data_IF_089337058267
#
_entry.id   IF_089337058267
#
_cell.length_a   1.000
_cell.length_b   1.000
_cell.length_c   1.000
_cell.angle_alpha   90.00
_cell.angle_beta   90.00
_cell.angle_gamma   90.00
#
_symmetry.space_group_name_H-M   'P 1'
#
loop_
_entity.id
_entity.type
_entity.pdbx_description
1 polymer ?
#
# COMPACT_ATOMS: atom_id res chain seq x y z
N UNK A 1 -14.92 8.38 -1.32
CA UNK A 1 -14.04 9.40 -1.04
C UNK A 1 -14.08 9.43 0.88
N UNK A 2 -12.91 9.38 1.44
CA UNK A 2 -13.00 9.81 2.92
C UNK A 2 -13.51 10.71 3.64
N UNK A 3 -14.62 11.08 4.23
CA UNK A 3 -14.68 12.33 4.56
C UNK A 3 -13.94 13.29 5.54
N UNK A 4 -13.52 12.51 6.28
CA UNK A 4 -12.65 13.25 7.02
C UNK A 4 -11.33 13.02 6.75
N UNK A 5 -10.58 12.91 6.01
CA UNK A 5 -9.07 12.18 5.30
C UNK A 5 -9.20 11.82 3.54
N UNK A 6 -9.57 13.21 3.38
CA UNK A 6 -9.52 13.21 1.47
C UNK A 6 -8.06 13.11 0.87
N UNK A 7 -7.26 13.37 1.93
CA UNK A 7 -6.00 13.32 1.40
C UNK A 7 -5.13 11.92 1.04
N UNK A 8 -5.99 11.02 1.67
CA UNK A 8 -5.62 9.82 1.66
C UNK A 8 -5.87 9.03 0.12
N UNK A 9 -7.40 9.65 -0.80
CA UNK A 9 -7.55 9.11 -1.90
C UNK A 9 -6.65 10.25 -2.92
N UNK A 10 -6.34 11.51 -2.91
CA UNK A 10 -5.30 12.15 -3.36
C UNK A 10 -3.71 11.90 -3.28
N UNK A 11 -3.37 10.98 -2.42
CA UNK A 11 -2.11 10.60 -2.24
C UNK A 11 -2.05 9.27 -3.14
N UNK A 12 -2.64 8.53 -3.13
CA UNK A 12 -2.52 7.25 -4.10
C UNK A 12 -1.43 6.41 -3.60
N UNK A 13 -0.19 6.36 -3.39
CA UNK A 13 1.19 6.31 -3.13
C UNK A 13 1.94 6.00 -1.83
N UNK A 14 2.00 4.91 -1.05
CA UNK A 14 2.81 5.23 0.00
C UNK A 14 3.35 3.80 0.05
N UNK A 15 4.27 4.19 1.39
CA UNK A 15 5.50 2.88 1.52
C UNK A 15 5.07 2.11 2.91
N UNK A 16 5.02 0.86 2.75
CA UNK A 16 5.05 0.03 4.28
C UNK A 16 6.54 -0.19 4.38
N UNK A 17 6.78 -0.34 5.92
CA UNK A 17 7.94 -0.82 6.03
C UNK A 17 8.09 -2.10 6.90
N UNK A 18 8.03 -2.88 6.94
CA UNK A 18 8.32 -4.34 7.63
C UNK A 18 9.17 -4.34 8.15
N UNK A 19 10.13 -4.21 9.41
CA UNK A 19 11.00 -4.22 10.55
C UNK A 19 11.12 -4.11 12.06
N UNK A 20 11.81 -5.04 12.20
CA UNK A 20 11.83 -5.58 13.71
C UNK A 20 12.74 -6.61 14.24
N UNK A 21 12.61 -7.70 14.92
CA UNK A 21 13.69 -8.72 15.60
C UNK A 21 13.73 -9.87 14.17
N UNK A 22 12.82 -9.85 13.43
CA UNK A 22 12.17 -10.88 12.14
C UNK A 22 13.55 -10.45 11.34
N UNK A 23 14.04 -8.80 10.97
CA UNK A 23 14.66 -8.62 10.00
C UNK A 23 16.32 -9.05 10.42
N UNK A 24 16.89 -9.71 11.63
CA UNK A 24 17.79 -10.57 11.70
C UNK A 24 18.20 -11.67 11.55
N UNK A 25 17.42 -12.52 11.47
CA UNK A 25 17.08 -13.78 10.71
C UNK A 25 17.04 -13.86 9.21
N UNK A 26 16.81 -12.56 9.20
CA UNK A 26 16.93 -12.16 7.33
C UNK A 26 16.38 -13.74 6.48
N UNK A 27 14.80 -13.74 7.21
CA UNK A 27 14.09 -14.95 6.58
C UNK A 27 12.71 -14.66 6.49
N UNK A 28 12.32 -13.70 6.20
CA UNK A 28 11.12 -12.83 6.58
C UNK A 28 10.55 -12.73 7.67
N UNK A 29 9.34 -12.25 7.85
CA UNK A 29 8.77 -11.50 9.03
C UNK A 29 8.16 -12.85 9.81
N UNK A 30 7.78 -14.12 9.66
CA UNK A 30 6.85 -15.16 9.63
C UNK A 30 8.26 -15.94 10.33
N UNK A 31 9.37 -15.83 10.39
CA UNK A 31 10.40 -16.97 10.58
C UNK A 31 9.92 -17.71 11.94
N UNK A 32 9.30 -16.40 13.41
CA UNK A 32 9.22 -17.32 14.17
C UNK A 32 8.06 -18.49 14.12
N UNK A 33 6.73 -18.65 13.10
CA UNK A 33 5.58 -18.94 12.95
C UNK A 33 6.65 -20.15 12.66
N UNK A 34 7.49 -20.06 11.54
CA UNK A 34 7.49 -21.42 10.47
C UNK A 34 8.50 -22.00 10.85
N UNK A 35 9.68 -21.68 11.88
CA UNK A 35 10.66 -22.10 12.58
C UNK A 35 9.90 -22.73 13.47
N UNK A 36 8.63 -22.71 14.22
CA UNK A 36 7.93 -23.05 14.79
C UNK A 36 8.87 -22.61 16.51
N UNK A 37 9.57 -21.72 16.79
CA UNK A 37 10.58 -21.33 17.34
C UNK A 37 9.67 -20.83 19.19
N UNK A 38 10.16 -21.06 20.13
CA UNK A 38 9.76 -20.95 21.33
C UNK A 38 10.13 -19.20 21.39
N UNK A 39 9.51 -18.85 22.78
CA UNK A 39 9.78 -17.24 23.31
C UNK A 39 11.28 -17.00 23.16
N UNK A 40 11.47 -18.42 23.88
CA UNK A 40 12.61 -18.19 24.81
C UNK A 40 14.47 -18.38 23.79
N UNK A 41 13.85 -19.35 22.61
CA UNK A 41 14.59 -19.76 21.22
C UNK A 41 14.74 -18.19 20.70
N UNK A 42 13.91 -17.47 20.39
CA UNK A 42 13.39 -16.05 19.91
C UNK A 42 14.27 -15.03 20.42
N UNK A 43 14.23 -15.44 22.06
CA UNK A 43 15.01 -13.98 22.81
C UNK A 43 16.24 -13.71 22.22
N UNK A 44 16.91 -14.36 21.39
CA UNK A 44 18.53 -14.50 21.23
C UNK A 44 18.74 -13.39 20.17
N UNK A 45 16.97 -13.07 19.19
CA UNK A 45 17.03 -11.71 18.41
C UNK A 45 17.24 -10.50 19.12
N UNK A 46 15.75 -10.63 20.33
CA UNK A 46 15.86 -9.07 21.82
C UNK A 46 17.55 -8.87 21.97
N UNK A 47 18.30 -9.69 22.45
CA UNK A 47 19.40 -9.60 22.81
C UNK A 47 20.74 -9.24 21.93
N UNK A 48 20.57 -9.35 20.73
CA UNK A 48 21.53 -8.70 19.69
C UNK A 48 21.07 -7.51 18.71
N UNK A 49 19.62 -7.06 19.43
CA UNK A 49 19.07 -6.12 18.06
C UNK A 49 19.45 -4.47 18.35
N UNK A 50 20.57 -4.64 17.79
CA UNK A 50 21.48 -3.30 17.44
C UNK A 50 21.19 -2.44 16.52
N UNK A 51 20.75 -1.38 16.21
CA UNK A 51 20.03 -1.37 15.04
C UNK A 51 21.16 0.11 14.88
N UNK A 52 22.07 0.07 14.80
CA UNK A 52 23.51 0.93 14.40
C UNK A 52 23.33 1.59 13.56
N UNK A 53 22.60 1.52 12.32
CA UNK A 53 22.45 2.01 10.66
C UNK A 53 20.83 2.49 10.58
N UNK A 54 19.90 2.75 11.82
CA UNK A 54 19.07 3.63 11.62
C UNK A 54 19.21 4.65 11.60
N UNK A 55 19.11 5.60 10.66
CA UNK A 55 18.28 6.86 9.88
C UNK A 55 17.17 6.83 9.58
N UNK A 56 16.40 7.05 10.13
CA UNK A 56 14.73 7.02 9.76
C UNK A 56 14.43 8.55 8.63
N UNK A 57 15.65 9.68 8.66
CA UNK A 57 15.44 10.54 7.73
C UNK A 57 15.90 9.96 6.13
N UNK A 58 17.06 8.83 6.17
CA UNK A 58 17.12 8.24 4.66
C UNK A 58 16.12 7.56 4.41
N UNK A 59 15.46 6.89 4.79
CA UNK A 59 14.36 6.23 4.99
C UNK A 59 12.88 7.42 4.45
N UNK A 60 12.89 8.33 5.03
CA UNK A 60 11.89 9.26 4.72
C UNK A 60 12.10 10.04 3.74
N UNK A 61 13.49 10.24 3.19
CA UNK A 61 13.82 10.82 1.68
C UNK A 61 13.50 9.93 1.00
N UNK A 62 13.58 8.13 0.91
CA UNK A 62 13.41 7.15 -0.35
C UNK A 62 12.41 7.22 -0.41
N UNK A 63 11.51 7.30 0.45
CA UNK A 63 9.94 7.18 0.33
C UNK A 63 9.23 8.17 -0.92
N UNK A 64 9.82 9.76 -0.02
CA UNK A 64 9.90 10.74 -0.72
C UNK A 64 10.25 11.31 -2.05
N UNK A 65 11.26 10.69 -2.47
CA UNK A 65 12.13 10.77 -3.74
C UNK A 65 11.13 9.91 -4.22
N UNK A 66 11.02 8.67 -4.23
CA UNK A 66 10.09 7.77 -5.19
C UNK A 66 8.37 7.96 -4.79
N UNK A 67 8.02 9.29 -5.03
CA UNK A 67 6.70 9.88 -4.99
C UNK A 67 5.73 9.62 -4.22
N UNK A 68 5.85 8.96 -2.63
CA UNK A 68 5.32 8.15 -1.74
C UNK A 68 5.18 9.22 -1.38
N UNK A 69 3.62 9.73 -0.48
CA UNK A 69 3.33 10.98 0.15
C UNK A 69 2.90 9.94 1.59
N UNK A 70 2.90 9.55 2.18
CA UNK A 70 2.80 8.50 3.42
C UNK A 70 3.56 7.33 3.57
N UNK A 71 4.31 7.00 5.21
CA UNK A 71 4.68 6.00 5.04
C UNK A 71 4.35 5.47 6.60
N UNK A 72 4.06 4.00 6.39
CA UNK A 72 3.34 3.12 7.40
C UNK A 72 4.64 1.68 8.30
N UNK A 73 4.77 2.07 8.99
CA UNK A 73 5.34 1.48 10.13
C UNK A 73 5.01 -0.03 10.84
N UNK A 74 5.92 -1.08 11.06
CA UNK A 74 5.44 -2.23 12.40
C UNK A 74 5.72 -1.62 13.25
N UNK A 75 5.22 -0.93 14.01
CA UNK A 75 5.68 -0.80 15.41
C UNK A 75 5.39 -1.94 16.32
N UNK A 76 4.70 -2.79 16.13
CA UNK A 76 4.59 -4.00 16.82
C UNK A 76 4.15 -4.99 15.98
N UNK A 77 4.73 -6.13 15.56
CA UNK A 77 4.51 -7.22 14.23
C UNK A 77 4.04 -8.40 15.34
N UNK A 78 3.82 -9.37 14.86
CA UNK A 78 3.22 -10.83 15.77
C UNK A 78 4.18 -11.21 16.51
N UNK A 79 5.84 -10.99 16.38
CA UNK A 79 6.66 -11.93 17.72
C UNK A 79 6.33 -10.65 19.18
N UNK A 80 5.37 -10.15 18.73
CA UNK A 80 5.31 -8.97 20.04
C UNK A 80 6.03 -7.88 20.20
N UNK A 81 7.41 -7.51 19.55
CA UNK A 81 8.34 -6.86 20.05
C UNK A 81 7.84 -5.37 19.41
N UNK A 82 8.23 -4.46 20.48
CA UNK A 82 7.76 -3.09 20.84
C UNK A 82 8.96 -2.24 20.19
N UNK A 83 8.62 -1.31 19.04
CA UNK A 83 9.55 -0.79 18.53
C UNK A 83 9.92 0.86 19.43
N UNK A 84 8.74 1.12 20.14
CA UNK A 84 8.66 2.37 21.34
C UNK A 84 8.78 2.18 22.19
N UNK A 85 9.28 2.94 23.20
CA UNK A 85 9.46 2.36 24.98
C UNK A 85 8.00 2.20 25.23
N UNK A 86 7.31 1.44 25.48
CA UNK A 86 6.13 1.04 25.65
C UNK A 86 6.23 0.75 27.49
N UNK A 87 5.19 1.33 28.20
CA UNK A 87 4.67 1.10 29.59
C UNK A 87 4.32 -0.43 29.78
N UNK A 88 3.86 -0.49 29.16
CA UNK A 88 3.36 -2.14 29.60
C UNK A 88 3.78 -3.10 29.34
N UNK A 89 4.95 -3.39 28.77
CA UNK A 89 6.09 -4.77 28.09
C UNK A 89 7.22 -4.23 28.46
N UNK A 90 8.46 -5.01 28.84
CA UNK A 90 9.46 -4.96 28.53
C UNK A 90 10.39 -5.33 27.50
N UNK A 91 9.42 -6.03 26.69
CA UNK A 91 9.67 -6.60 25.58
C UNK A 91 9.77 -5.33 24.05
N UNK A 92 10.90 -4.16 24.47
CA UNK A 92 10.70 -3.25 23.85
C UNK A 92 11.98 -3.01 23.32
N UNK A 93 12.21 -1.90 22.39
CA UNK A 93 13.44 -1.93 21.68
C UNK A 93 14.43 -0.62 23.01
N UNK A 94 13.93 0.04 24.04
CA UNK A 94 15.12 0.71 25.20
C UNK A 94 15.49 -0.44 25.76
N UNK A 95 15.13 -1.72 25.72
CA UNK A 95 15.41 -2.84 26.70
C UNK A 95 16.36 -3.64 25.97
N UNK A 96 16.93 -3.45 24.55
CA UNK A 96 17.77 -4.29 24.12
C UNK A 96 18.98 -3.03 23.32
N UNK A 97 20.13 -3.75 23.09
CA UNK A 97 21.19 -2.95 22.47
C UNK A 97 21.15 -1.75 21.76
N UNK A 98 20.07 -1.52 21.21
CA UNK A 98 19.05 -0.56 20.62
C UNK A 98 19.20 1.12 21.84
N UNK A 99 18.58 0.33 22.75
CA UNK A 99 19.06 1.52 24.16
C UNK A 99 18.15 2.41 23.51
N UNK A 100 16.89 3.02 22.88
CA UNK A 100 16.23 3.76 22.72
C UNK A 100 15.02 4.18 21.78
N UNK A 101 13.97 4.66 22.00
CA UNK A 101 13.38 4.37 21.26
C UNK A 101 13.13 4.75 19.96
N UNK A 102 12.26 3.73 19.17
CA UNK A 102 12.58 3.98 17.73
C UNK A 102 11.59 4.50 16.48
N UNK A 103 9.85 4.88 17.32
CA UNK A 103 9.42 5.57 17.11
C UNK A 103 9.40 7.03 16.72
N UNK A 104 10.19 7.50 17.45
CA UNK A 104 9.97 9.17 17.71
C UNK A 104 10.65 9.80 16.94
N UNK A 105 11.89 8.95 16.15
CA UNK A 105 12.82 9.96 15.22
C UNK A 105 12.12 9.33 14.12
N UNK A 106 11.33 8.43 13.58
CA UNK A 106 11.13 7.68 12.56
C UNK A 106 9.75 8.64 12.54
N UNK A 107 8.57 9.60 13.29
CA UNK A 107 7.41 10.50 13.42
C UNK A 107 8.60 11.46 12.47
N UNK A 108 9.67 12.17 13.75
CA UNK A 108 10.11 13.70 13.34
C UNK A 108 10.51 13.62 12.04
N UNK A 109 11.45 12.45 11.53
CA UNK A 109 11.82 12.59 10.21
C UNK A 109 10.99 12.44 9.21
N UNK A 110 9.71 11.81 9.17
CA UNK A 110 8.53 12.03 8.07
C UNK A 110 8.02 13.20 8.32
N UNK A 111 7.61 14.09 9.02
CA UNK A 111 7.20 15.28 9.23
C UNK A 111 7.58 16.49 8.59
N UNK A 112 9.57 16.03 8.92
CA UNK A 112 10.39 16.94 8.10
C UNK A 112 10.23 16.87 6.77
N UNK A 113 10.01 15.42 6.27
CA UNK A 113 10.21 15.33 4.61
C UNK A 113 8.45 16.21 4.09
N UNK A 114 7.46 16.35 4.90
CA UNK A 114 6.53 16.75 4.72
C UNK A 114 5.21 15.57 4.39
N UNK A 115 5.84 14.21 5.03
CA UNK A 115 5.04 12.80 4.70
C UNK A 115 3.84 12.78 5.53
N UNK A 116 2.86 11.99 5.00
CA UNK A 116 2.31 11.21 6.64
C UNK A 116 2.51 10.50 6.86
N UNK A 117 2.10 10.73 8.41
CA UNK A 117 2.54 9.21 9.13
C UNK A 117 2.08 7.98 9.42
N UNK A 118 2.16 6.98 9.57
CA UNK A 118 1.28 5.89 9.44
C UNK A 118 1.57 4.82 10.56
N UNK A 119 1.37 4.11 11.21
CA UNK A 119 1.47 3.26 12.01
C UNK A 119 0.77 1.68 11.56
N UNK A 120 1.90 0.65 11.73
CA UNK A 120 0.82 -1.12 11.69
C UNK A 120 1.47 -1.72 13.30
N UNK A 121 0.16 -1.61 13.25
CA UNK A 121 -0.25 -2.37 14.94
C UNK A 121 -0.67 -3.76 14.73
N UNK A 122 0.03 -5.40 15.10
CA UNK A 122 -0.11 -6.55 14.71
C UNK A 122 -1.61 -6.56 16.15
N UNK A 123 -2.53 -6.75 15.66
CA UNK A 123 -3.75 -7.25 17.05
C UNK A 123 -3.42 -8.93 17.67
N UNK A 124 -2.41 -9.83 16.81
CA UNK A 124 -1.99 -11.54 17.29
C UNK A 124 -0.31 -10.46 18.16
N UNK A 125 0.03 -11.67 19.26
CA UNK A 125 0.75 -11.29 19.82
C UNK A 125 1.69 -12.86 20.01
N UNK A 126 2.64 -13.08 19.39
CA UNK A 126 3.35 -14.66 20.09
C UNK A 126 4.29 -14.99 21.15
N UNK A 127 4.36 -13.83 21.62
CA UNK A 127 5.18 -13.49 22.76
C UNK A 127 4.72 -13.59 24.07
N UNK A 128 3.19 -12.26 23.98
CA UNK A 128 2.43 -11.91 24.98
C UNK A 128 1.95 -13.19 26.07
N UNK A 129 2.14 -13.49 27.39
CA UNK A 129 1.77 -14.62 28.28
C UNK A 129 0.50 -14.75 28.22
N UNK A 130 -0.76 -13.93 27.97
CA UNK A 130 -1.57 -14.05 28.45
C UNK A 130 -2.74 -14.32 26.46
N UNK A 131 -1.72 -14.04 25.22
CA UNK A 131 -2.32 -14.75 24.20
C UNK A 131 -2.25 -15.71 23.80
N UNK A 132 -3.48 -16.50 24.05
CA UNK A 132 -3.73 -17.89 23.42
C UNK A 132 -3.26 -18.38 22.50
N UNK A 133 -2.30 -19.90 22.78
CA UNK A 133 -1.71 -20.48 21.87
C UNK A 133 -2.92 -20.67 20.74
N UNK A 134 -3.11 -20.86 19.39
CA UNK A 134 -4.19 -21.37 18.31
C UNK A 134 -3.15 -21.77 17.27
N UNK A 135 -3.70 -22.15 16.00
CA UNK A 135 -3.22 -23.06 14.78
C UNK A 135 -2.38 -21.64 14.02
N UNK A 136 -1.74 -20.35 14.66
CA UNK A 136 -1.05 -19.66 13.75
C UNK A 136 -0.23 -19.24 14.95
N UNK A 137 -0.08 -20.02 16.14
CA UNK A 137 0.65 -19.71 17.33
C UNK A 137 2.25 -20.52 17.05
N UNK A 138 2.92 -20.14 16.95
CA UNK A 138 4.64 -20.35 16.77
C UNK A 138 4.61 -21.94 17.76
N UNK A 139 3.95 -21.97 18.51
CA UNK A 139 3.89 -23.32 19.84
C UNK A 139 2.52 -24.09 19.20
N UNK A 140 1.68 -24.34 18.19
CA UNK A 140 0.55 -24.60 17.97
C UNK A 140 0.88 -26.44 17.83
N UNK A 141 1.91 -26.65 17.60
CA UNK A 141 2.53 -27.84 17.44
C UNK A 141 2.82 -28.54 18.67
N UNK A 142 3.37 -27.86 20.12
CA UNK A 142 3.34 -28.60 20.99
C UNK A 142 2.84 -29.37 21.90
N UNK A 143 2.80 -30.22 22.67
CA UNK A 143 2.37 -31.74 23.11
C UNK A 143 1.91 -31.06 24.17
N UNK A 144 1.98 -30.63 24.83
CA UNK A 144 1.34 -29.67 26.08
C UNK A 144 0.30 -28.13 25.66
N UNK A 145 -0.23 -28.03 24.25
CA UNK A 145 -0.63 -26.75 24.48
C UNK A 145 -1.90 -26.62 25.33
N UNK A 146 -2.54 -27.46 25.47
CA UNK A 146 -3.58 -27.50 26.31
C UNK A 146 -3.07 -26.70 27.77
N UNK A 147 -1.80 -27.45 28.48
CA UNK A 147 -1.30 -27.15 29.34
C UNK A 147 -0.75 -25.61 29.40
N UNK A 148 -0.13 -24.98 28.55
CA UNK A 148 0.47 -24.18 27.89
C UNK A 148 -0.39 -22.83 27.96
N UNK A 149 -1.98 -22.96 27.53
CA UNK A 149 -3.07 -22.53 27.25
C UNK A 149 -3.78 -22.51 28.88
N UNK A 150 -3.47 -23.22 30.44
CA UNK A 150 -4.04 -22.77 31.05
C UNK A 150 -3.34 -21.44 31.61
N UNK A 151 -4.33 -20.66 32.24
CA UNK A 151 -4.15 -19.53 32.95
C UNK A 151 -3.74 -18.45 32.01
N UNK A 152 -3.53 -18.47 30.10
CA UNK A 152 -3.86 -17.67 29.44
C UNK A 152 -4.83 -16.69 29.00
N UNK A 153 -5.26 -15.63 29.43
CA UNK A 153 -6.71 -14.54 29.59
C UNK A 153 -6.38 -13.79 28.46
N UNK A 154 -7.65 -13.64 27.81
CA UNK A 154 -7.27 -13.26 26.30
C UNK A 154 -8.08 -11.58 26.61
N UNK A 155 -8.53 -11.42 27.86
CA UNK A 155 -9.83 -10.43 28.40
C UNK A 155 -8.60 -9.04 28.50
N UNK A 156 -7.00 -10.15 29.28
CA UNK A 156 -5.81 -9.14 30.01
C UNK A 156 -4.96 -8.72 28.99
N UNK A 157 -4.93 -9.92 27.82
CA UNK A 157 -4.09 -9.69 26.81
C UNK A 157 -4.96 -8.27 25.67
N UNK A 158 -6.67 -8.28 25.51
CA UNK A 158 -7.18 -6.72 24.95
C UNK A 158 -7.11 -5.94 25.98
N UNK A 159 -6.69 -5.69 27.13
CA UNK A 159 -6.29 -4.53 27.80
C UNK A 159 -5.01 -4.32 27.56
N UNK A 160 -4.16 -5.01 27.25
CA UNK A 160 -3.07 -4.48 26.91
C UNK A 160 -2.84 -4.07 25.36
N UNK A 161 -3.43 -4.62 24.36
CA UNK A 161 -3.43 -4.28 23.01
C UNK A 161 -4.43 -2.84 23.02
N UNK A 162 -5.03 -2.96 23.47
CA UNK A 162 -6.23 -1.31 23.72
C UNK A 162 -4.94 -0.37 24.23
N UNK A 163 -4.58 -0.52 25.27
CA UNK A 163 -2.90 0.07 26.24
C UNK A 163 -2.01 0.45 24.80
N UNK A 164 -1.48 -0.22 24.34
CA UNK A 164 -0.39 0.09 23.47
C UNK A 164 -1.05 0.85 22.28
N UNK A 165 -2.17 0.69 21.52
CA UNK A 165 -2.81 1.68 20.53
C UNK A 165 -2.79 2.97 21.28
N UNK A 166 -2.99 3.03 22.84
CA UNK A 166 -3.47 4.57 23.38
C UNK A 166 -2.16 5.34 23.11
N UNK A 167 -1.13 4.28 23.68
CA UNK A 167 0.45 4.74 24.04
C UNK A 167 1.01 5.66 22.45
N UNK A 168 0.51 4.86 21.15
CA UNK A 168 0.93 5.32 20.43
C UNK A 168 0.46 6.09 19.62
N UNK A 169 -1.04 6.41 19.94
CA UNK A 169 -1.94 7.78 19.35
C UNK A 169 -2.01 8.96 20.23
N UNK A 170 -1.39 8.50 21.48
CA UNK A 170 -1.10 9.57 22.75
C UNK A 170 0.08 10.45 22.71
N UNK A 171 1.40 9.70 22.42
CA UNK A 171 2.79 10.15 22.52
C UNK A 171 3.38 11.03 21.31
N UNK A 172 2.73 10.40 20.19
CA UNK A 172 3.31 10.65 18.79
C UNK A 172 3.05 12.11 18.24
N UNK A 173 1.73 12.59 19.06
CA UNK A 173 1.32 13.87 18.18
C UNK A 173 0.28 13.20 16.92
N UNK A 174 -0.14 13.73 16.18
CA UNK A 174 -0.82 13.52 15.21
C UNK A 174 -0.15 12.48 14.25
N UNK A 175 -1.07 11.29 14.13
CA UNK A 175 -0.61 9.96 13.68
C UNK A 175 -2.23 10.42 12.18
N UNK A 176 -1.49 9.85 11.21
CA UNK A 176 -2.44 10.00 10.05
C UNK A 176 -3.28 8.30 9.67
N UNK A 177 -2.48 7.74 9.81
CA UNK A 177 -3.02 6.26 8.91
C UNK A 177 -2.66 5.46 10.28
N UNK A 178 -3.72 4.11 10.39
CA UNK A 178 -3.22 3.35 11.67
C UNK A 178 -4.09 1.82 10.52
N UNK A 179 -2.85 1.14 10.38
CA UNK A 179 -3.56 -0.40 9.96
C UNK A 179 -2.61 -1.38 11.14
N UNK A 180 -4.70 -2.02 11.37
CA UNK A 180 -4.42 -3.21 11.86
C UNK A 180 -4.20 -4.93 10.98
N UNK A 181 -4.14 -5.42 12.13
CA UNK A 181 -3.34 -7.04 11.57
C UNK A 181 -3.65 -8.06 12.05
N UNK A 182 -4.16 -8.70 11.54
CA UNK A 182 -4.63 -10.61 11.23
C UNK A 182 -5.82 -10.92 12.47
N UNK A 183 -6.97 -10.00 11.79
CA UNK A 183 -8.38 -11.04 12.18
C UNK A 183 -8.49 -12.40 11.47
N UNK A 184 -9.11 -12.86 11.87
CA UNK A 184 -9.13 -14.78 11.09
C UNK A 184 -10.23 -15.25 11.85
N UNK A 185 -11.35 -14.61 12.16
CA UNK A 185 -12.42 -15.46 12.50
C UNK A 185 -13.71 -15.44 11.98
N UNK A 186 -13.76 -15.86 11.10
CA UNK A 186 -15.27 -15.68 10.30
C UNK A 186 -15.33 -17.08 9.18
N UNK A 187 -16.26 -16.86 8.03
CA UNK A 187 -16.43 -18.29 7.15
C UNK A 187 -15.68 -17.70 5.56
N UNK A 188 -14.70 -19.13 5.96
CA UNK A 188 -13.92 -19.14 4.75
C UNK A 188 -12.22 -19.30 5.70
N UNK A 189 -12.59 -18.95 6.98
CA UNK A 189 -11.39 -19.45 7.81
C UNK A 189 -11.89 -20.67 8.65
N UNK A 190 -10.96 -21.79 8.37
CA UNK A 190 -11.43 -22.97 8.92
C UNK A 190 -11.24 -22.89 10.40
N UNK A 191 -12.50 -22.73 11.03
CA UNK A 191 -12.24 -22.44 12.84
C UNK A 191 -11.80 -23.99 13.86
N UNK A 192 -12.08 -25.33 12.73
CA UNK A 192 -11.28 -25.95 13.40
C UNK A 192 -9.86 -26.36 13.44
N UNK A 193 -9.09 -25.60 12.59
CA UNK A 193 -7.83 -25.83 12.26
C UNK A 193 -7.15 -24.76 12.85
N UNK A 194 -7.94 -23.35 12.86
CA UNK A 194 -6.70 -22.21 12.84
C UNK A 194 -7.31 -21.85 14.60
N UNK A 195 -8.50 -22.11 15.36
CA UNK A 195 -9.25 -21.45 16.70
C UNK A 195 -9.65 -20.16 16.25
N UNK A 196 -9.86 -19.49 15.07
CA UNK A 196 -9.78 -18.22 14.67
C UNK A 196 -10.22 -17.09 15.82
N UNK A 197 -9.49 -15.95 15.77
CA UNK A 197 -9.75 -14.75 16.23
C UNK A 197 -10.40 -13.72 16.11
N UNK A 198 -11.45 -12.96 16.49
CA UNK A 198 -11.65 -11.80 15.79
C UNK A 198 -12.47 -10.38 16.58
N UNK A 199 -13.38 -9.90 15.78
CA UNK A 199 -14.28 -8.57 16.73
C UNK A 199 -14.18 -8.63 18.39
N UNK A 200 -14.68 -10.06 19.11
CA UNK A 200 -15.44 -9.85 19.81
C UNK A 200 -13.74 -10.15 20.62
N UNK A 201 -12.75 -11.16 20.31
CA UNK A 201 -11.63 -10.90 20.92
C UNK A 201 -10.84 -9.82 21.09
N UNK A 202 -10.82 -9.00 20.09
CA UNK A 202 -9.80 -7.20 20.39
C UNK A 202 -11.20 -6.60 20.75
N UNK A 203 -12.47 -6.70 20.72
CA UNK A 203 -13.44 -5.20 21.18
C UNK A 203 -13.24 -4.57 20.11
N UNK A 204 -12.75 -4.96 18.83
CA UNK A 204 -12.91 -3.86 18.05
C UNK A 204 -13.83 -2.66 17.91
N UNK A 205 -14.83 -2.83 18.36
CA UNK A 205 -15.75 -1.22 18.62
C UNK A 205 -15.54 -0.65 19.36
N UNK A 206 -14.93 -0.72 20.54
CA UNK A 206 -14.51 -0.38 21.49
C UNK A 206 -13.26 0.52 21.23
N UNK A 207 -12.28 -0.73 20.79
CA UNK A 207 -10.50 -0.10 20.01
C UNK A 207 -10.95 0.93 19.09
N UNK A 208 -11.77 0.87 18.03
CA UNK A 208 -12.03 1.59 16.70
C UNK A 208 -12.39 3.50 17.56
N UNK A 209 -13.32 3.09 18.33
CA UNK A 209 -13.93 4.54 18.98
C UNK A 209 -12.70 4.87 19.88
N UNK A 210 -12.00 3.98 20.70
CA UNK A 210 -10.99 4.81 21.36
C UNK A 210 -9.83 5.41 20.21
N UNK A 211 -9.88 4.72 19.54
CA UNK A 211 -9.05 5.35 18.18
C UNK A 211 -9.46 6.72 17.66
N UNK A 212 -10.87 7.05 17.34
CA UNK A 212 -11.59 8.20 17.13
C UNK A 212 -11.33 9.23 17.80
N UNK A 213 -11.92 8.97 19.09
CA UNK A 213 -11.87 9.85 20.12
C UNK A 213 -10.09 10.57 19.89
N UNK A 214 -9.04 9.76 20.38
CA UNK A 214 -7.77 10.21 20.23
C UNK A 214 -7.23 10.77 18.81
N UNK A 215 -7.75 10.42 17.93
CA UNK A 215 -6.87 10.92 16.29
C UNK A 215 -8.09 10.98 15.58
N UNK A 216 -9.06 11.55 15.37
CA UNK A 216 -10.32 12.18 14.46
C UNK A 216 -9.95 12.18 13.52
N UNK A 217 -8.64 12.64 12.98
CA UNK A 217 -8.60 12.92 11.11
C UNK A 217 -7.85 10.97 11.01
N UNK A 218 -7.43 10.40 11.75
CA UNK A 218 -6.97 9.21 11.15
C UNK A 218 -7.74 8.36 10.55
N UNK A 219 -7.05 7.68 9.31
CA UNK A 219 -7.38 6.48 7.95
C UNK A 219 -7.23 5.36 8.97
N UNK A 220 -8.04 4.44 8.93
CA UNK A 220 -8.32 3.16 9.43
C UNK A 220 -8.18 1.92 8.48
N UNK A 221 -8.25 0.89 8.47
CA UNK A 221 -8.31 -0.07 7.81
C UNK A 221 -9.24 -1.40 7.85
N UNK A 222 -9.90 -2.24 7.16
CA UNK A 222 -10.89 -3.17 7.60
C UNK A 222 -10.40 -4.58 8.36
N UNK A 223 -9.02 -4.13 8.85
CA UNK A 223 -8.75 -5.81 9.40
C UNK A 223 -8.87 -5.65 11.10
N UNK A 224 -10.10 -4.92 11.26
CA UNK A 224 -10.44 -5.21 12.97
C UNK A 224 -11.51 -6.20 13.08
N UNK A 225 -12.01 -6.78 11.63
CA UNK A 225 -13.18 -7.54 11.31
C UNK A 225 -14.33 -6.99 11.77
N UNK A 226 -14.38 -5.29 11.43
CA UNK A 226 -15.51 -4.68 11.53
C UNK A 226 -14.99 -3.77 10.29
N UNK A 227 -15.86 -3.09 9.58
CA UNK A 227 -15.54 -2.09 8.28
C UNK A 227 -14.91 -0.88 9.03
N UNK A 228 -13.82 -0.86 7.78
CA UNK A 228 -12.72 0.44 7.87
C UNK A 228 -13.33 1.80 7.12
N UNK A 229 -12.60 2.72 7.22
CA UNK A 229 -12.03 3.78 6.04
C UNK A 229 -12.08 3.07 4.73
N UNK A 230 -11.46 1.65 4.31
CA UNK A 230 -10.79 1.15 3.30
C UNK A 230 -10.65 -0.19 3.34
N UNK A 231 -10.87 -0.80 2.65
CA UNK A 231 -10.67 -2.39 2.32
C UNK A 231 -9.15 -2.87 1.56
N UNK A 232 -8.76 -3.86 2.44
CA UNK A 232 -6.84 -4.22 1.73
C UNK A 232 -7.03 -4.91 1.27
N UNK A 233 -6.70 -5.38 -0.09
CA UNK A 233 -6.14 -6.36 -0.64
C UNK A 233 -5.15 -6.28 -0.72
N UNK A 234 -4.38 -7.72 -0.53
CA UNK A 234 -3.05 -8.38 0.19
C UNK A 234 -2.47 -9.18 -1.32
N UNK A 235 -1.33 -8.53 -1.92
CA UNK A 235 -0.74 -9.63 -2.90
C UNK A 235 -1.55 -9.68 -4.06
N UNK A 236 -2.64 -9.20 -4.22
CA UNK A 236 -3.27 -9.16 -5.25
C UNK A 236 -3.65 -7.76 -6.09
N UNK A 237 -4.02 -8.23 -7.47
CA UNK A 237 -4.37 -6.52 -8.24
C UNK A 237 -5.53 -6.69 -7.96
N UNK A 238 -7.38 -6.15 -7.81
CA UNK A 238 -8.16 -6.30 -8.08
C UNK A 238 -8.36 -6.15 -9.56
N UNK A 239 -9.52 -6.83 -10.10
CA UNK A 239 -10.04 -6.94 -11.36
C UNK A 239 -10.73 -5.63 -12.27
N UNK A 240 -11.28 -4.84 -11.07
CA UNK A 240 -11.97 -3.89 -10.89
C UNK A 240 -12.13 -2.60 -9.93
N UNK A 241 -13.19 -2.06 -9.51
CA UNK A 241 -13.28 -1.22 -8.67
C UNK A 241 -14.14 -2.21 -7.51
N UNK A 242 -13.13 -2.06 -6.10
CA UNK A 242 -13.45 -3.10 -4.67
C UNK A 242 -15.02 -2.49 -4.56
N UNK A 243 -15.76 -3.30 -4.20
CA UNK A 243 -17.32 -3.33 -3.91
C UNK A 243 -17.44 -3.81 -2.61
N UNK A 244 -18.44 -3.06 -1.74
CA UNK A 244 -18.98 -3.53 -0.60
C UNK A 244 -20.24 -3.53 -0.52
N UNK A 245 -21.01 -4.42 -0.47
CA UNK A 245 -22.81 -4.71 -0.67
C UNK A 245 -23.71 -3.49 -1.77
N UNK A 246 -23.00 -4.27 -2.86
CA UNK A 246 -23.18 -3.17 -4.32
C UNK A 246 -22.45 -2.40 -4.68
N UNK A 247 -21.66 -1.28 -3.52
CA UNK A 247 -21.11 0.14 -3.84
C UNK A 247 -20.02 0.31 -3.70
N UNK A 248 -19.01 1.06 -5.12
CA UNK A 248 -17.81 1.21 -4.79
C UNK A 248 -17.03 1.56 -3.10
N UNK A 249 -16.52 1.26 -2.87
CA UNK A 249 -15.52 1.38 -1.83
C UNK A 249 -14.01 1.71 -2.03
N UNK A 250 -13.66 2.81 -0.88
CA UNK A 250 -12.17 3.23 -1.19
C UNK A 250 -11.41 1.85 -0.58
N UNK A 251 -10.07 1.65 -1.25
CA UNK A 251 -9.11 0.68 -1.08
C UNK A 251 -7.50 0.90 -1.44
N UNK A 252 -6.74 0.02 -0.66
CA UNK A 252 -5.79 0.20 -0.98
C UNK A 252 -4.92 -1.15 -0.56
N UNK A 253 -4.07 -1.42 -2.33
CA UNK A 253 -3.38 -2.74 -2.45
C UNK A 253 -2.03 -2.89 -1.44
N UNK A 254 -1.97 -3.61 -0.87
CA UNK A 254 -0.42 -4.03 0.23
C UNK A 254 0.22 -4.87 -0.65
N UNK A 255 1.80 -4.81 -1.16
CA UNK A 255 2.25 -5.36 -1.88
C UNK A 255 3.10 -5.41 -1.65
N UNK A 256 4.34 -6.65 -1.70
CA UNK A 256 5.78 -6.32 -1.68
C UNK A 256 6.59 -6.22 -2.67
N UNK A 257 8.17 -5.89 -2.84
CA UNK A 257 8.83 -6.00 -3.82
C UNK A 257 9.24 -7.24 -4.60
N UNK A 258 9.29 -8.41 -3.54
CA UNK A 258 9.84 -9.78 -3.64
C UNK A 258 9.14 -11.01 -3.30
N UNK A 259 7.97 -10.50 -2.58
CA UNK A 259 6.92 -11.37 -1.87
C UNK A 259 7.14 -11.60 -0.49
N UNK A 260 8.03 -11.17 0.17
CA UNK A 260 8.43 -10.91 1.76
C UNK A 260 8.06 -9.43 2.05
N UNK A 261 7.55 -9.80 3.41
CA UNK A 261 7.06 -8.03 3.57
C UNK A 261 8.48 -8.10 4.54
N UNK A 262 9.23 -8.70 5.51
CA UNK A 262 10.26 -8.36 6.26
C UNK A 262 11.62 -8.60 5.33
N UNK A 263 12.69 -8.18 5.80
CA UNK A 263 13.88 -8.27 5.23
C UNK A 263 13.95 -9.86 4.87
N UNK A 264 14.46 -10.26 4.00
CA UNK A 264 14.58 -11.30 3.42
C UNK A 264 15.98 -11.61 2.18
N UNK A 265 17.62 -11.98 3.02
CA UNK A 265 18.28 -11.80 2.43
C UNK A 265 18.55 -12.81 0.80
N UNK A 266 18.02 -13.67 1.02
CA UNK A 266 18.37 -14.57 0.10
C UNK A 266 17.49 -14.65 -1.01
N UNK A 267 15.80 -14.22 -0.58
CA UNK A 267 14.82 -13.85 -1.24
C UNK A 267 15.38 -12.92 -2.88
N UNK A 268 15.84 -12.83 -4.19
CA UNK A 268 16.45 -12.26 -5.24
C UNK A 268 14.90 -12.33 -6.32
N UNK A 269 13.72 -12.86 -6.11
CA UNK A 269 12.60 -12.70 -6.76
C UNK A 269 11.78 -11.19 -7.03
N UNK A 270 12.57 -10.23 -7.08
CA UNK A 270 12.38 -8.75 -7.03
C UNK A 270 11.39 -8.29 -8.34
N UNK A 271 10.27 -8.18 -8.28
CA UNK A 271 9.41 -7.25 -9.53
C UNK A 271 10.50 -6.09 -10.25
N UNK A 272 10.10 -6.05 -11.30
CA UNK A 272 10.52 -4.74 -12.16
C UNK A 272 10.41 -3.59 -11.90
N UNK A 273 10.94 -2.88 -11.93
CA UNK A 273 10.25 -0.86 -11.81
C UNK A 273 8.85 -1.11 -12.86
N UNK A 274 9.27 -1.40 -14.06
CA UNK A 274 7.87 -1.38 -14.93
C UNK A 274 6.74 -1.96 -14.50
N UNK A 275 7.26 -3.07 -13.89
CA UNK A 275 5.85 -4.05 -13.33
C UNK A 275 5.64 -3.25 -11.87
N UNK A 276 6.31 -2.52 -11.29
CA UNK A 276 5.75 -1.81 -9.96
C UNK A 276 5.49 -0.86 -10.61
N UNK A 277 5.53 0.06 -11.15
CA UNK A 277 4.83 1.27 -11.87
C UNK A 277 3.52 0.93 -12.41
N UNK A 278 3.28 -0.20 -12.95
CA UNK A 278 1.89 -0.81 -13.92
C UNK A 278 1.31 -1.31 -13.01
N UNK A 279 1.69 -1.96 -11.26
CA UNK A 279 0.78 -2.19 -10.52
C UNK A 279 0.34 -0.55 -10.01
N UNK A 280 0.96 -0.12 -9.72
CA UNK A 280 0.84 1.24 -9.52
C UNK A 280 -0.64 2.10 -10.25
N UNK A 281 -0.30 2.13 -11.67
CA UNK A 281 -1.46 2.25 -12.49
C UNK A 281 -2.62 2.01 -12.36
N UNK A 282 -2.13 0.69 -12.39
CA UNK A 282 -3.81 -0.49 -12.68
C UNK A 282 -5.09 0.11 -11.24
N UNK A 283 -3.71 0.29 -9.73
CA UNK A 283 -4.68 0.44 -8.94
C UNK A 283 -5.28 1.91 -9.09
N UNK A 284 -4.92 2.38 -9.11
CA UNK A 284 -5.14 4.23 -9.72
C UNK A 284 -6.15 4.27 -10.84
N UNK A 285 -6.07 3.06 -11.55
CA UNK A 285 -7.21 3.41 -12.44
C UNK A 285 -8.59 3.10 -12.17
N UNK A 286 -8.79 2.06 -11.06
CA UNK A 286 -9.55 1.67 -10.90
C UNK A 286 -10.27 1.90 -9.21
N UNK A 287 -9.64 3.37 -8.59
CA UNK A 287 -9.75 4.25 -7.72
C UNK A 287 -9.02 3.50 -6.74
N UNK A 288 -8.42 2.85 -6.80
CA UNK A 288 -7.22 2.27 -5.38
C UNK A 288 -5.71 3.33 -4.94
N UNK A 289 -5.37 2.93 -3.97
CA UNK A 289 -4.50 3.51 -3.93
C UNK A 289 -3.27 1.80 -3.91
N UNK A 290 -1.80 2.04 -3.98
CA UNK A 290 -0.95 1.14 -3.42
C UNK A 290 -0.14 1.45 -2.10
N UNK A 291 0.19 0.75 -1.65
CA UNK A 291 0.96 0.28 -0.22
C UNK A 291 2.37 -0.07 -0.65
N UNK A 292 3.22 -0.02 -0.69
CA UNK A 292 4.74 -0.83 -1.50
C UNK A 292 5.37 -0.72 0.09
N UNK A 293 5.89 -1.94 -0.10
CA UNK A 293 6.32 -2.47 1.34
C UNK A 293 7.91 -2.73 0.94
N UNK A 294 8.62 -2.17 1.72
CA UNK A 294 10.17 -2.54 2.13
C UNK A 294 10.38 -2.95 3.18
N UNK A 295 11.67 -4.11 3.02
CA UNK A 295 12.18 -4.73 4.63
C UNK A 295 13.47 -4.18 4.90
N UNK A 296 13.93 -3.30 5.55
CA UNK A 296 15.35 -2.77 5.93
C UNK A 296 16.30 -4.32 7.06
N UNK A 297 17.22 -3.78 6.68
CA UNK A 297 18.15 -5.16 7.59
C UNK A 297 17.72 -4.94 9.20
N UNK A 298 18.72 -5.66 9.38
CA UNK A 298 18.68 -5.72 11.02
C UNK A 298 19.38 -4.64 11.74
N UNK A 299 20.39 -3.91 10.61
CA UNK A 299 20.77 -3.08 11.31
C UNK A 299 20.43 -1.72 11.31
N UNK A 300 18.94 -1.70 10.33
CA UNK A 300 18.61 -0.47 9.97
C UNK A 300 18.55 0.65 8.67
N UNK A 301 19.24 -0.28 8.00
CA UNK A 301 19.86 0.64 6.60
C UNK A 301 18.51 -0.03 5.44
N UNK A 302 18.76 0.60 4.15
CA UNK A 302 17.47 0.05 3.89
C UNK A 302 18.39 -1.15 2.75
N UNK A 303 17.68 -2.46 2.41
CA UNK A 303 18.30 -2.87 1.25
C UNK A 303 18.79 -1.97 -0.33
N UNK A 304 19.94 -2.02 -0.75
CA UNK A 304 20.27 -1.54 -1.78
C UNK A 304 19.39 -1.77 -3.03
N UNK A 305 18.84 -3.09 -3.34
CA UNK A 305 17.93 -3.71 -4.02
C UNK A 305 16.28 -2.66 -4.10
N UNK A 306 15.84 -2.76 -2.80
CA UNK A 306 15.06 -1.80 -2.72
C UNK A 306 14.52 -0.41 -3.21
N UNK A 307 16.23 0.04 -2.70
CA UNK A 307 16.49 1.39 -3.12
C UNK A 307 16.24 1.63 -4.48
N UNK A 308 17.25 1.02 -5.34
CA UNK A 308 17.38 0.54 -6.70
C UNK A 308 15.99 0.98 -7.36
N UNK A 309 14.49 0.03 -6.96
CA UNK A 309 13.44 -0.21 -7.12
C UNK A 309 12.60 1.08 -6.96
N UNK A 310 13.06 1.95 -6.24
CA UNK A 310 12.26 3.11 -5.28
C UNK A 310 12.94 4.40 -5.84
N UNK A 311 13.68 3.87 -6.48
CA UNK A 311 14.58 4.91 -7.83
C UNK A 311 14.57 5.22 -8.89
N UNK A 312 14.15 3.91 -9.42
CA UNK A 312 13.29 4.11 -10.52
C UNK A 312 11.79 4.24 -10.63
N UNK A 313 10.99 4.19 -9.64
CA UNK A 313 9.62 4.36 -9.73
C UNK A 313 9.69 5.76 -9.52
N UNK A 314 10.45 6.70 -8.91
CA UNK A 314 10.97 8.37 -8.08
C UNK A 314 11.00 8.79 -9.91
N UNK A 315 12.43 8.26 -10.69
CA UNK A 315 12.67 8.83 -12.23
C UNK A 315 10.68 9.00 -13.01
N UNK A 316 10.18 7.90 -13.20
CA UNK A 316 9.31 8.10 -13.38
C UNK A 316 8.14 8.76 -12.88
N UNK A 317 8.20 8.77 -11.49
CA UNK A 317 6.92 9.62 -10.90
C UNK A 317 7.07 11.34 -10.95
N UNK A 318 8.78 11.61 -11.30
CA UNK A 318 9.23 13.10 -11.36
C UNK A 318 8.53 13.61 -12.78
N UNK A 319 8.90 12.76 -13.60
CA UNK A 319 7.87 12.93 -15.15
C UNK A 319 6.20 12.66 -15.28
N UNK A 320 5.42 12.19 -14.19
CA UNK A 320 4.17 11.79 -14.55
C UNK A 320 3.47 11.65 -13.43
N UNK A 321 3.75 12.15 -12.57
CA UNK A 321 2.73 12.23 -10.96
C UNK A 321 1.69 12.81 -11.48
N UNK A 322 1.55 13.59 -12.09
CA UNK A 322 -0.46 14.54 -12.51
C UNK A 322 -0.73 13.32 -12.80
N UNK A 323 -0.16 12.43 -13.32
CA UNK A 323 -1.45 11.07 -13.82
C UNK A 323 -1.75 9.97 -12.74
N UNK A 324 -1.31 10.58 -11.55
CA UNK A 324 -1.50 9.24 -10.17
C UNK A 324 -2.27 10.14 -9.28
N UNK A 325 -1.64 11.25 -8.97
CA UNK A 325 -1.98 11.80 -7.46
C UNK A 325 -3.34 12.67 -7.98
N UNK A 326 -4.58 12.56 -7.20
CA UNK A 326 -5.60 13.28 -7.23
C UNK A 326 -6.30 12.21 -8.46
N UNK A 327 -5.69 11.83 -9.37
CA UNK A 327 -6.48 10.74 -10.39
C UNK A 327 -7.04 9.76 -9.87
N UNK A 328 -7.65 9.06 -10.71
CA UNK A 328 -8.70 7.91 -10.18
C UNK A 328 -9.52 7.03 -11.50
N UNK A 329 -10.50 6.41 -11.32
CA UNK A 329 -11.00 5.80 -12.60
C UNK A 329 -11.47 6.77 -13.55
N UNK A 330 -11.51 6.53 -15.12
CA UNK A 330 -11.94 7.11 -15.91
C UNK A 330 -13.35 6.29 -16.30
N UNK A 331 -14.40 7.61 -16.87
CA UNK A 331 -15.94 6.80 -17.33
C UNK A 331 -15.68 6.64 -18.69
N UNK A 332 -14.06 6.24 -19.62
CA UNK A 332 -14.00 5.76 -20.81
C UNK A 332 -13.10 4.33 -20.38
N UNK A 333 -13.59 3.36 -21.08
CA UNK A 333 -12.82 1.92 -21.26
C UNK A 333 -11.57 2.03 -22.01
N UNK A 334 -10.32 1.68 -21.45
CA UNK A 334 -9.22 1.81 -22.16
C UNK A 334 -9.29 0.70 -23.13
N UNK A 335 -8.26 0.33 -24.26
CA UNK A 335 -7.78 -0.87 -25.12
C UNK A 335 -6.81 -1.83 -23.84
N UNK A 336 -7.26 -2.75 -24.55
CA UNK A 336 -6.64 -3.75 -23.18
C UNK A 336 -5.25 -3.51 -23.01
N UNK A 337 -4.23 -3.33 -23.69
CA UNK A 337 -2.50 -2.77 -23.56
C UNK A 337 -2.81 -1.66 -23.37
N UNK A 338 -3.33 -0.80 -22.09
CA UNK A 338 -3.77 0.21 -21.97
C UNK A 338 -3.92 0.67 -20.74
N UNK A 339 -3.98 1.45 -19.41
CA UNK A 339 -5.24 1.97 -18.76
C UNK A 339 -5.16 3.43 -18.54
N UNK A 340 -6.59 3.61 -17.92
CA UNK A 340 -6.75 5.37 -18.09
C UNK A 340 -6.80 5.54 -16.32
N UNK A 341 -6.50 6.74 -15.83
CA UNK A 341 -6.71 7.27 -15.06
C UNK A 341 -6.97 9.07 -15.58
N UNK A 342 -8.05 9.70 -14.80
CA UNK A 342 -8.69 10.62 -15.12
C UNK A 342 -8.33 11.59 -13.79
N UNK A 343 -8.52 13.09 -13.86
CA UNK A 343 -8.62 13.73 -12.90
C UNK A 343 -9.40 15.44 -13.78
N UNK A 344 -10.30 15.77 -13.10
CA UNK A 344 -11.01 16.40 -14.26
C UNK A 344 -11.30 16.34 -15.23
N UNK A 345 -10.61 17.00 -16.46
CA UNK A 345 -10.62 17.37 -17.83
C UNK A 345 -9.71 16.69 -18.85
N UNK A 346 -8.75 16.13 -17.26
CA UNK A 346 -7.22 15.52 -18.08
C UNK A 346 -7.85 14.40 -18.27
N UNK A 347 -7.05 13.57 -18.90
CA UNK A 347 -7.63 11.86 -19.30
C UNK A 347 -5.86 11.11 -19.63
N UNK A 348 -5.46 10.29 -18.70
CA UNK A 348 -3.94 9.87 -19.13
C UNK A 348 -4.28 8.60 -19.75
N UNK A 349 -3.44 8.25 -20.40
CA UNK A 349 -3.81 7.28 -21.20
C UNK A 349 -1.82 6.20 -21.13
N UNK A 350 -1.90 5.42 -20.33
CA UNK A 350 -0.69 4.58 -20.04
C UNK A 350 -0.66 3.87 -21.00
N UNK A 351 0.41 3.45 -21.43
CA UNK A 351 1.02 2.71 -22.30
C UNK A 351 1.17 1.36 -22.09
N UNK A 352 0.96 0.45 -21.60
CA UNK A 352 1.53 -0.75 -21.44
C UNK A 352 2.66 -2.05 -22.35
N UNK A 353 1.89 -1.54 -23.75
CA UNK A 353 2.67 -1.98 -24.77
C UNK A 353 2.64 -0.71 -26.20
N UNK A 354 3.73 -0.16 -26.40
CA UNK A 354 4.41 0.55 -27.22
C UNK A 354 3.80 0.45 -29.10
N UNK A 355 2.31 0.80 -29.24
CA UNK A 355 1.95 -0.02 -30.75
C UNK A 355 3.15 0.68 -31.69
N UNK A 356 3.16 0.21 -33.10
CA UNK A 356 3.33 0.78 -34.06
C UNK A 356 2.49 1.84 -34.84
N UNK A 357 3.24 3.50 -34.41
CA UNK A 357 2.83 4.35 -35.06
C UNK A 357 1.23 5.36 -34.72
N UNK A 358 0.55 3.78 -33.98
CA UNK A 358 -0.79 4.64 -34.13
C UNK A 358 -1.13 3.89 -32.52
N UNK A 359 -2.20 4.66 -31.54
CA UNK A 359 -3.13 4.07 -30.63
C UNK A 359 -4.72 4.84 -30.91
N UNK A 360 -5.49 3.25 -30.83
CA UNK A 360 -6.86 3.50 -30.87
C UNK A 360 -7.29 3.70 -29.92
N UNK A 361 -8.44 4.65 -29.81
CA UNK A 361 -8.84 4.87 -28.41
C UNK A 361 -10.07 4.86 -28.50
N UNK A 362 -11.68 4.29 -28.07
CA UNK A 362 -13.08 4.07 -28.36
C UNK A 362 -13.21 4.86 -27.76
N UNK A 363 -14.59 5.78 -28.37
CA UNK A 363 -15.46 6.49 -27.39
C UNK A 363 -14.82 8.15 -27.33
N UNK A 364 -13.54 8.48 -28.12
CA UNK A 364 -12.92 9.70 -27.57
C UNK A 364 -12.89 10.25 -28.72
N UNK A 365 -13.36 10.07 -29.88
CA UNK A 365 -13.73 11.17 -31.03
C UNK A 365 -14.21 12.41 -31.43
N UNK A 366 -13.73 13.58 -31.20
CA UNK A 366 -14.57 14.65 -31.04
C UNK A 366 -14.54 15.17 -29.65
N UNK A 367 -14.01 14.25 -28.91
CA UNK A 367 -14.03 14.82 -27.08
C UNK A 367 -12.64 15.50 -26.62
N UNK A 368 -11.44 14.95 -27.18
CA UNK A 368 -10.07 15.59 -27.23
C UNK A 368 -10.13 16.82 -28.03
N UNK A 369 -9.13 18.11 -27.18
CA UNK A 369 -8.52 19.29 -27.82
C UNK A 369 -7.33 19.10 -28.16
N UNK A 370 -6.68 18.29 -27.43
CA UNK A 370 -5.51 18.47 -27.92
C UNK A 370 -4.46 17.16 -27.09
N UNK A 371 -3.44 16.30 -27.68
CA UNK A 371 -2.97 15.00 -26.67
C UNK A 371 -1.46 15.67 -26.81
N UNK A 372 -0.45 15.30 -25.09
CA UNK A 372 0.81 15.27 -25.75
C UNK A 372 1.31 14.25 -24.77
N UNK A 373 2.54 13.87 -25.21
CA UNK A 373 3.45 13.22 -24.46
C UNK A 373 3.64 13.47 -22.66
N UNK A 374 3.38 12.94 -21.41
CA UNK A 374 3.66 13.09 -20.45
C UNK A 374 5.25 13.84 -20.06
N UNK A 375 6.45 13.04 -20.48
CA UNK A 375 7.46 12.90 -20.02
C UNK A 375 8.08 14.18 -20.87
N UNK A 376 7.96 15.13 -22.00
CA UNK A 376 8.48 15.89 -22.79
C UNK A 376 7.25 16.99 -22.90
N UNK A 377 6.42 16.80 -22.85
CA UNK A 377 5.23 17.45 -23.37
C UNK A 377 5.18 17.97 -24.87
N UNK A 378 5.89 17.17 -25.59
CA UNK A 378 5.27 17.08 -26.83
C UNK A 378 3.98 16.69 -27.48
N UNK A 379 3.56 17.33 -28.65
CA UNK A 379 2.56 17.26 -29.33
C UNK A 379 2.04 15.85 -29.73
N UNK A 380 0.81 14.93 -29.37
CA UNK A 380 1.01 14.21 -30.08
C UNK A 380 -0.77 14.31 -31.04
N UNK A 381 -0.22 13.69 -32.45
CA UNK A 381 -1.46 14.20 -33.81
C UNK A 381 -2.35 13.44 -32.91
N UNK A 382 -3.54 14.40 -33.26
CA UNK A 382 -4.76 14.00 -33.24
C UNK A 382 -5.66 13.58 -34.19
N UNK A 383 -6.07 12.22 -34.90
CA UNK A 383 -6.60 11.67 -36.32
C UNK A 383 -8.05 11.36 -35.98
N UNK A 384 -9.05 11.72 -36.43
CA UNK A 384 -10.46 10.97 -36.75
C UNK A 384 -10.53 10.06 -37.69
N UNK A 385 -10.26 9.56 -38.23
CA UNK A 385 -10.22 8.30 -39.17
C UNK A 385 -11.82 8.13 -39.57
N UNK A 386 -12.22 8.13 -40.86
CA UNK A 386 -13.12 8.03 -41.44
C UNK A 386 -13.27 6.63 -41.92
N UNK A 387 -13.68 5.97 -41.24
CA UNK A 387 -13.90 3.81 -41.61
C UNK A 387 -13.83 4.03 -43.01
N UNK A 388 -14.58 4.81 -44.33
CA UNK A 388 -14.78 4.80 -45.07
C UNK A 388 -13.26 5.19 -46.37
N UNK A 389 -12.57 5.84 -45.53
CA UNK A 389 -10.75 5.93 -46.15
C UNK A 389 -10.24 4.45 -46.11
N UNK A 390 -10.60 4.15 -44.50
CA UNK A 390 -9.08 2.74 -44.39
C UNK A 390 -9.72 1.81 -45.33
N UNK A 391 -11.10 1.72 -46.05
CA UNK A 391 -11.68 0.46 -47.07
C UNK A 391 -11.00 0.85 -48.68
N UNK A 392 -10.74 2.35 -48.36
CA UNK A 392 -10.02 2.51 -50.03
C UNK A 392 -8.49 1.46 -50.21
N UNK A 393 -8.24 0.98 -49.35
CA UNK A 393 -6.59 0.63 -49.30
C UNK A 393 -7.08 -1.10 -49.25
N UNK A 394 -8.13 -1.49 -49.91
CA UNK A 394 -8.54 -2.85 -49.94
C UNK A 394 -8.63 -3.88 -49.03
N UNK A 395 -8.68 -3.30 -47.95
CA UNK A 395 -8.72 -3.78 -46.59
C UNK A 395 -10.45 -3.76 -45.62
N UNK A 396 -11.17 -4.56 -45.90
CA UNK A 396 -12.63 -4.15 -45.31
C UNK A 396 -12.05 -4.09 -43.66
N UNK A 397 -12.62 -2.83 -43.12
CA UNK A 397 -12.57 -2.48 -41.60
C UNK A 397 -11.53 -1.64 -41.34
N UNK A 398 -12.32 -0.47 -41.14
CA UNK A 398 -11.89 0.67 -40.35
C UNK A 398 -12.01 0.44 -38.64
N UNK A 399 -11.26 1.78 -38.32
CA UNK A 399 -11.56 1.46 -36.76
C UNK A 399 -13.49 2.30 -36.50
N UNK A 400 -13.77 1.28 -35.29
CA UNK A 400 -14.96 1.38 -35.53
C UNK A 400 -15.65 3.02 -34.89
N UNK A 401 -16.93 3.51 -35.10
CA UNK A 401 -17.09 4.99 -35.27
C UNK A 401 -17.21 5.32 -33.71
N UNK A 402 -16.52 6.81 -33.69
CA UNK A 402 -16.24 6.97 -32.37
C UNK A 402 -14.85 6.67 -31.94
N UNK A 403 -13.96 6.36 -32.61
CA UNK A 403 -12.48 5.66 -32.32
C UNK A 403 -11.49 7.39 -32.34
N UNK A 404 -10.84 7.60 -31.35
CA UNK A 404 -9.57 8.54 -31.91
C UNK A 404 -8.75 7.92 -32.27
N UNK A 405 -8.21 8.24 -33.17
CA UNK A 405 -6.58 7.55 -33.53
C UNK A 405 -5.74 8.90 -33.10
N UNK A 406 -4.47 8.81 -32.63
CA UNK A 406 -3.89 9.45 -32.25
C UNK A 406 -1.86 8.95 -32.56
N UNK A 407 -1.87 9.43 -33.61
CA UNK A 407 0.02 9.37 -34.22
C UNK A 407 0.77 9.30 -33.09
N UNK A 408 1.74 8.32 -32.73
CA UNK A 408 2.84 8.19 -31.95
C UNK A 408 4.07 8.43 -32.73
N UNK A 409 5.32 9.14 -32.19
CA UNK A 409 6.66 8.58 -32.43
C UNK A 409 6.74 7.09 -32.73
N UNK A 410 7.39 6.40 -34.14
CA UNK A 410 8.37 5.14 -34.26
C UNK A 410 9.40 4.77 -33.25
N UNK A 411 9.96 5.73 -32.39
CA UNK A 411 10.76 5.41 -31.24
C UNK A 411 9.79 5.43 -29.74
N UNK A 412 9.67 4.40 -29.22
CA UNK A 412 9.09 4.60 -28.13
C UNK A 412 10.23 5.30 -26.72
N UNK A 413 9.27 6.45 -26.45
CA UNK A 413 10.28 7.24 -25.18
C UNK A 413 10.81 6.65 -24.11
N UNK A 414 12.47 6.81 -23.58
CA UNK A 414 12.72 6.16 -23.03
C UNK A 414 11.90 6.34 -21.11
N UNK A 415 11.11 5.60 -21.37
CA UNK A 415 10.69 5.51 -19.89
C UNK A 415 10.07 4.31 -19.63
N UNK A 416 9.77 4.06 -18.24
CA UNK A 416 9.31 2.79 -18.19
C UNK A 416 8.07 2.48 -18.61
N UNK A 417 6.87 3.52 -18.47
CA UNK A 417 5.54 3.79 -18.73
C UNK A 417 5.04 4.34 -19.78
N UNK A 418 5.25 4.77 -20.85
CA UNK A 418 4.77 6.09 -21.51
C UNK A 418 3.07 6.21 -21.00
N UNK A 419 3.27 7.93 -21.10
CA UNK A 419 1.77 8.45 -20.93
C UNK A 419 1.65 9.71 -21.47
N UNK A 420 0.02 9.35 -22.40
CA UNK A 420 -0.50 10.69 -23.04
C UNK A 420 -1.27 11.59 -22.05
N UNK A 421 -1.32 12.51 -21.66
CA UNK A 421 -1.73 13.19 -21.49
C UNK A 421 -3.21 13.61 -22.49
N UNK A 422 -4.36 13.65 -22.25
CA UNK A 422 -5.55 13.86 -23.18
C UNK A 422 -6.23 15.46 -22.48
N UNK A 423 -6.49 16.22 -23.35
CA UNK A 423 -7.08 17.62 -22.93
C UNK A 423 -8.63 17.29 -23.15
N UNK A 424 -9.52 17.04 -22.24
CA UNK A 424 -10.73 16.26 -22.73
C UNK A 424 -11.65 18.10 -22.97
N UNK A 425 -12.33 18.07 -24.15
CA UNK A 425 -13.44 19.31 -24.64
C UNK A 425 -14.25 19.20 -23.04
N UNK A 426 -14.88 20.82 -23.13
CA UNK A 426 -16.10 20.77 -21.70
C UNK A 426 -17.12 20.11 -22.22
N UNK A 427 -17.79 19.09 -21.40
CA UNK A 427 -19.47 18.15 -21.44
C UNK A 427 -20.34 19.56 -21.72
N UNK A 428 -21.42 19.54 -22.62
CA UNK A 428 -22.56 20.03 -23.19
C UNK A 428 -22.77 20.39 -21.88
N UNK A 429 -23.38 19.65 -20.85
CA UNK A 429 -23.85 20.09 -19.39
C UNK A 429 -22.95 21.18 -18.85
N UNK A 430 -21.69 21.20 -18.76
CA UNK A 430 -20.55 22.12 -18.50
C UNK A 430 -20.64 23.78 -18.81
N UNK A 431 -21.26 24.12 -20.05
CA UNK A 431 -20.98 24.79 -20.81
C UNK A 431 -22.49 25.54 -20.69
N UNK A 432 -23.70 24.87 -19.84
CA UNK A 432 -24.50 25.32 -19.47
C UNK A 432 -24.42 26.32 -18.21
N UNK A 433 -23.49 25.85 -17.54
CA UNK A 433 -23.62 26.21 -15.91
C UNK A 433 -22.57 27.56 -16.46
N UNK A 434 -21.72 27.94 -17.16
CA UNK A 434 -21.17 28.87 -17.06
C UNK A 434 -21.82 29.97 -18.20
N UNK A 435 -23.26 30.04 -18.16
CA UNK A 435 -23.85 31.31 -18.73
C UNK A 435 -25.08 31.26 -18.42
N UNK A 436 -25.65 31.17 -17.01
CA UNK A 436 -26.63 30.90 -16.09
C UNK A 436 -25.90 32.03 -15.01
#
# INVERSE_FOLDING_TARGET
MIPHAPWFEEARFGMFVHWGLYALPARHEWVMNREETTVEEYSKYFRRFDPDLYDPSEWARAARNAGMKYVVLTTKHHDGFCLWDSALTDYKATNTPAGRDLIAPYVEALRAEGLKVGFYHSLIDWHHPDFTIDGVHPQRNAADVESLNAGRDMDRYREYLHGQVRELLSNYGTIDYLFFDFSYAGPGHDEEFWGGKGRKDWDSHALLAMVRELQPGIVVNDRLDIPGDFVTPEQYQPAGPMMLDGEPVTWEACQTLNGSWGYDRDNLNYKSVDLLIRMLVDGVSKGGNLLLNVGPTGRGSMDPRALASLEGIGEWMALHSRAIYGAGASQFTSPPDARYTQRGDRLYVHLFAWPFEYVHLPDLAGKVEYAQLLNDASEAFLKEVDPGQQAMNMTPGGQPPGTLTIKLPVQRPDVAVPVLELFLKPSASDSEALHG
#
